data_IF_616644425166
#
_entry.id   IF_616644425166
#
_cell.length_a   1.000
_cell.length_b   1.000
_cell.length_c   1.000
_cell.angle_alpha   90.00
_cell.angle_beta   90.00
_cell.angle_gamma   90.00
#
_symmetry.space_group_name_H-M   'P 1'
#
loop_
_entity.id
_entity.type
_entity.pdbx_description
1 polymer ?
#
# COMPACT_ATOMS: atom_id res chain seq x y z
N UNK A 1 -1.38 8.19 -26.98
CA UNK A 1 -1.82 6.62 -26.74
C UNK A 1 -1.23 6.29 -25.10
N UNK A 2 -1.90 5.50 -24.31
CA UNK A 2 -1.37 5.31 -23.21
C UNK A 2 -0.48 4.71 -23.28
N UNK A 3 0.82 4.47 -22.03
CA UNK A 3 2.13 3.43 -21.96
C UNK A 3 1.91 2.99 -20.75
N UNK A 4 2.55 1.67 -20.76
CA UNK A 4 2.62 1.01 -19.55
C UNK A 4 2.80 2.10 -18.01
N UNK A 5 3.73 2.53 -18.07
CA UNK A 5 4.08 3.81 -17.31
C UNK A 5 2.66 4.72 -16.73
N UNK A 6 1.90 5.16 -18.02
CA UNK A 6 0.41 5.78 -17.40
C UNK A 6 -0.46 5.27 -16.55
N UNK A 7 -0.44 3.87 -16.39
CA UNK A 7 -0.83 2.36 -15.69
C UNK A 7 -0.19 3.24 -14.21
N UNK A 8 0.61 2.30 -13.81
CA UNK A 8 1.54 3.14 -12.58
C UNK A 8 1.23 4.67 -12.20
N UNK A 9 1.23 5.12 -12.90
CA UNK A 9 0.98 6.56 -11.83
C UNK A 9 -0.82 6.47 -11.91
N UNK A 10 -1.45 5.84 -12.27
CA UNK A 10 -3.11 5.80 -11.85
C UNK A 10 -3.22 5.03 -10.65
N UNK A 11 -2.43 3.82 -10.87
CA UNK A 11 -2.59 2.93 -9.67
C UNK A 11 -2.39 3.40 -8.80
N UNK A 12 -0.56 4.41 -8.24
CA UNK A 12 0.11 4.95 -7.26
C UNK A 12 -1.27 5.85 -6.99
N UNK A 13 -1.82 6.66 -7.61
CA UNK A 13 -2.39 7.65 -7.28
C UNK A 13 -3.90 6.79 -6.35
N UNK A 14 -4.49 5.84 -6.95
CA UNK A 14 -5.48 4.90 -6.65
C UNK A 14 -5.38 4.31 -4.73
N UNK A 15 -3.93 3.77 -5.28
CA UNK A 15 -3.46 3.89 -3.57
C UNK A 15 -3.03 4.78 -2.73
N UNK A 16 -2.87 6.00 -2.94
CA UNK A 16 -2.93 6.81 -2.34
C UNK A 16 -4.41 7.80 -2.16
N UNK A 17 -5.42 7.44 -2.32
CA UNK A 17 -6.53 7.12 -2.43
C UNK A 17 -7.07 6.49 -1.09
N UNK A 18 -6.95 5.01 -1.58
CA UNK A 18 -7.86 4.22 -0.69
C UNK A 18 -7.37 3.98 0.35
N UNK A 19 -5.62 4.05 0.65
CA UNK A 19 -4.68 4.13 2.25
C UNK A 19 -5.41 5.12 2.41
N UNK A 20 -5.97 6.52 2.38
CA UNK A 20 -5.88 7.65 3.07
C UNK A 20 -7.53 7.42 3.20
N UNK A 21 -8.35 7.04 2.64
CA UNK A 21 -9.84 6.70 3.27
C UNK A 21 -9.85 5.43 4.16
N UNK A 22 -9.08 4.51 4.00
CA UNK A 22 -9.15 3.66 5.47
C UNK A 22 -8.32 3.81 6.45
N UNK A 23 -7.61 4.62 6.44
CA UNK A 23 -6.76 5.57 7.68
C UNK A 23 -7.45 6.19 9.06
N UNK A 24 -8.46 7.03 7.65
CA UNK A 24 -9.12 8.12 8.26
C UNK A 24 -10.55 7.11 8.81
N UNK A 25 -10.72 6.37 8.12
CA UNK A 25 -11.94 5.15 8.60
C UNK A 25 -11.41 4.27 10.30
N UNK A 26 -10.19 4.13 9.98
CA UNK A 26 -9.64 3.07 11.57
C UNK A 26 -9.48 4.68 12.47
N UNK A 27 -9.00 5.31 12.16
CA UNK A 27 -8.84 6.56 13.39
C UNK A 27 -10.11 7.34 13.91
N UNK A 28 -11.01 7.36 13.12
CA UNK A 28 -12.25 7.65 13.23
C UNK A 28 -13.08 6.45 14.22
N UNK A 29 -12.91 4.98 13.73
CA UNK A 29 -13.59 3.92 15.05
C UNK A 29 -12.98 3.68 16.04
N UNK A 30 -11.24 4.23 16.39
CA UNK A 30 -10.53 4.27 17.47
C UNK A 30 -10.95 5.20 18.39
N UNK A 31 -11.56 6.23 18.08
CA UNK A 31 -11.96 7.56 18.51
C UNK A 31 -13.63 7.58 19.18
N UNK A 32 -14.04 5.56 18.71
CA UNK A 32 -15.64 5.16 19.03
C UNK A 32 -16.27 6.34 18.17
N UNK A 33 -16.28 6.71 17.39
CA UNK A 33 -16.52 7.82 16.10
C UNK A 33 -17.44 7.41 15.23
N UNK A 34 -17.22 5.75 14.72
CA UNK A 34 -17.28 5.40 13.01
C UNK A 34 -17.22 4.13 13.45
N UNK A 35 -17.47 3.24 12.40
CA UNK A 35 -16.91 1.84 12.15
C UNK A 35 -16.19 1.41 11.00
N UNK A 36 -15.62 0.34 10.72
CA UNK A 36 -14.52 -0.39 9.81
C UNK A 36 -14.86 -0.92 8.81
N UNK A 37 -16.13 -0.56 7.92
CA UNK A 37 -16.76 -1.04 7.16
C UNK A 37 -16.11 -0.82 6.14
N UNK A 38 -15.67 0.22 5.69
CA UNK A 38 -15.29 0.91 4.61
C UNK A 38 -13.84 0.20 4.52
N UNK A 39 -12.82 0.12 5.57
CA UNK A 39 -11.81 -0.64 6.15
C UNK A 39 -12.05 -2.14 5.20
N UNK A 40 -12.84 -2.92 6.06
CA UNK A 40 -13.19 -4.08 5.39
C UNK A 40 -13.48 -4.49 4.29
N UNK A 41 -14.11 -3.61 3.81
CA UNK A 41 -14.72 -3.51 2.18
C UNK A 41 -13.41 -3.41 0.97
N UNK A 42 -12.58 -2.86 1.64
CA UNK A 42 -11.36 -2.51 0.76
C UNK A 42 -9.93 -3.01 0.61
N UNK A 43 -9.18 -3.44 2.44
CA UNK A 43 -8.23 -3.50 2.31
C UNK A 43 -7.55 -4.93 1.81
N UNK A 44 -8.29 -5.85 1.75
CA UNK A 44 -7.90 -7.20 0.82
C UNK A 44 -7.62 -6.96 -0.50
N UNK A 45 -8.68 -6.10 -1.38
CA UNK A 45 -8.79 -5.69 -2.81
C UNK A 45 -7.26 -4.97 -2.70
N UNK A 46 -7.04 -4.14 -1.89
CA UNK A 46 -5.79 -3.05 -2.16
C UNK A 46 -4.80 -3.45 -1.98
N UNK A 47 -4.62 -4.65 -1.13
CA UNK A 47 -3.48 -5.68 -0.87
C UNK A 47 -3.12 -6.75 -1.85
N UNK A 48 -4.33 -7.19 -2.47
CA UNK A 48 -4.09 -8.07 -3.70
C UNK A 48 -3.89 -6.83 -5.14
N UNK A 49 -3.90 -5.27 -5.56
CA UNK A 49 -3.89 -4.84 -6.05
C UNK A 49 -2.15 -4.32 -5.99
N UNK A 50 -2.09 -4.14 -4.83
CA UNK A 50 -0.25 -4.10 -4.26
C UNK A 50 0.57 -5.08 -4.43
N UNK A 51 -0.03 -6.19 -4.53
CA UNK A 51 0.80 -6.96 -5.03
C UNK A 51 1.07 -7.28 -6.31
N UNK A 52 0.14 -7.14 -7.05
CA UNK A 52 0.33 -6.94 -8.44
C UNK A 52 0.73 -6.09 -9.28
N UNK A 53 0.94 -5.46 -8.88
CA UNK A 53 1.45 -3.70 -8.91
C UNK A 53 2.88 -3.77 -9.03
N UNK A 54 3.41 -4.15 -7.17
CA UNK A 54 4.99 -4.87 -7.14
C UNK A 54 5.48 -5.95 -8.27
N UNK A 55 5.09 -6.92 -8.67
CA UNK A 55 5.40 -7.96 -9.54
C UNK A 55 5.57 -7.67 -10.67
N UNK A 56 4.77 -6.76 -10.80
CA UNK A 56 4.78 -5.94 -12.95
C UNK A 56 5.94 -5.41 -12.67
N UNK A 57 5.89 -3.76 -11.89
CA UNK A 57 7.22 -3.31 -11.82
C UNK A 57 8.34 -4.55 -11.35
N UNK A 58 8.89 -5.34 -10.97
CA UNK A 58 9.50 -6.16 -10.45
C UNK A 58 10.37 -7.30 -11.85
N UNK A 59 9.27 -7.46 -12.77
CA UNK A 59 9.33 -8.60 -13.71
C UNK A 59 9.31 -8.02 -15.03
N UNK A 60 8.71 -6.53 -15.22
CA UNK A 60 8.77 -5.98 -16.09
C UNK A 60 9.79 -4.23 -16.35
N UNK A 61 9.50 -3.15 -15.91
CA UNK A 61 10.29 -1.98 -15.34
C UNK A 61 11.50 -2.45 -14.32
N UNK A 62 11.89 -3.12 -13.96
CA UNK A 62 12.96 -2.98 -12.77
C UNK A 62 14.08 -3.25 -13.84
N UNK A 63 14.01 -4.55 -14.55
CA UNK A 63 15.03 -5.54 -15.68
C UNK A 63 15.71 -4.19 -16.54
N UNK A 64 14.40 -3.48 -16.74
CA UNK A 64 15.09 -2.22 -17.78
C UNK A 64 15.44 -1.30 -17.17
N UNK A 65 15.02 -1.10 -16.27
CA UNK A 65 15.43 0.13 -15.32
C UNK A 65 17.35 -0.15 -14.95
N UNK A 66 17.38 -1.58 -14.22
CA UNK A 66 18.74 -1.85 -14.05
C UNK A 66 19.89 -1.19 -14.83
N UNK A 67 19.26 -1.71 -16.06
CA UNK A 67 20.45 -1.69 -17.66
C UNK A 67 20.56 -0.01 -17.50
N UNK A 68 19.99 0.80 -17.25
CA UNK A 68 20.34 1.81 -17.07
C UNK A 68 21.02 2.65 -16.19
N UNK A 69 20.41 2.34 -14.92
CA UNK A 69 20.69 2.75 -13.73
C UNK A 69 20.68 1.77 -12.79
N UNK A 70 21.88 0.84 -12.74
CA UNK A 70 22.25 -0.12 -11.99
C UNK A 70 22.40 0.49 -10.14
N UNK A 71 21.63 -0.67 -9.83
CA UNK A 71 21.48 -0.32 -7.66
C UNK A 71 20.54 0.26 -7.23
N UNK A 72 19.77 0.59 -7.86
CA UNK A 72 18.70 1.73 -7.79
C UNK A 72 17.16 0.67 -7.58
N UNK A 73 17.38 -0.40 -7.87
CA UNK A 73 16.53 -1.48 -8.21
C UNK A 73 15.84 -2.18 -6.66
N UNK A 74 17.09 -2.36 -5.69
CA UNK A 74 17.12 -2.94 -4.90
C UNK A 74 16.26 -2.18 -3.77
N UNK A 75 16.78 -1.16 -3.80
CA UNK A 75 15.83 -0.45 -2.30
C UNK A 75 14.25 -0.28 -2.49
N UNK A 76 14.01 -0.25 -3.85
CA UNK A 76 12.54 -0.35 -4.13
C UNK A 76 11.68 -1.95 -3.96
N UNK A 77 12.43 -3.05 -4.23
CA UNK A 77 11.75 -4.57 -3.71
C UNK A 77 12.16 -4.38 -2.30
N UNK A 78 12.70 -3.92 -1.49
CA UNK A 78 13.39 -3.52 -0.61
C UNK A 78 11.71 -3.28 0.50
N UNK A 79 11.56 -2.46 -0.44
CA UNK A 79 10.17 -1.23 0.39
C UNK A 79 8.83 -1.94 -0.38
N UNK A 80 8.84 -3.21 -1.04
CA UNK A 80 7.71 -3.87 -1.35
C UNK A 80 7.24 -4.91 -0.34
N UNK A 81 8.70 -5.25 -0.07
CA UNK A 81 8.49 -6.47 1.34
C UNK A 81 8.21 -5.91 2.86
N UNK A 82 8.85 -4.20 2.64
CA UNK A 82 8.17 -3.63 4.01
C UNK A 82 6.84 -3.44 3.94
N UNK A 83 6.22 -2.72 2.75
CA UNK A 83 4.67 -3.18 2.48
C UNK A 83 3.97 -4.70 2.76
N UNK A 84 4.36 -5.44 2.39
CA UNK A 84 3.98 -6.60 2.58
C UNK A 84 4.22 -7.26 3.84
N UNK A 85 4.79 -6.49 4.85
CA UNK A 85 4.87 -6.59 5.97
C UNK A 85 4.26 -5.94 7.17
N UNK A 86 3.37 -4.65 6.60
CA UNK A 86 2.98 -3.82 6.96
C UNK A 86 1.32 -4.25 6.49
N UNK A 87 1.11 -5.28 5.38
CA UNK A 87 0.09 -5.69 5.24
C UNK A 87 -0.73 -6.81 6.16
N UNK A 88 0.58 -7.37 6.64
CA UNK A 88 0.39 -8.57 7.33
C UNK A 88 0.10 -7.86 9.07
N UNK A 89 0.58 -6.94 9.33
CA UNK A 89 0.27 -6.81 10.41
C UNK A 89 -1.56 -5.44 10.59
N UNK A 90 -1.93 -5.35 9.52
CA UNK A 90 -2.88 -4.57 9.50
C UNK A 90 -3.99 -5.66 9.35
N UNK A 91 -3.61 -7.04 8.94
CA UNK A 91 -4.57 -7.90 8.84
C UNK A 91 -4.50 -8.82 10.01
N UNK A 92 -3.57 -9.02 11.19
CA UNK A 92 -3.76 -9.43 11.88
C UNK A 92 -4.57 -8.27 13.13
N UNK A 93 -4.31 -7.37 12.80
CA UNK A 93 -5.22 -6.29 13.69
C UNK A 93 -6.55 -6.48 13.62
N UNK A 94 -6.97 -6.05 12.38
CA UNK A 94 -8.29 -6.61 11.69
C UNK A 94 -8.63 -8.04 12.17
N UNK A 95 -8.19 -8.88 12.15
CA UNK A 95 -8.29 -10.81 12.98
C UNK A 95 -8.99 -10.40 14.02
N UNK A 96 -8.16 -9.28 15.01
CA UNK A 96 -8.07 -9.35 16.47
C UNK A 96 -9.12 -8.35 17.17
N UNK A 97 -10.01 -8.13 15.44
CA UNK A 97 -11.17 -6.78 16.08
C UNK A 97 -10.96 -5.92 16.81
N UNK A 98 -9.30 -5.11 16.90
CA UNK A 98 -8.64 -4.31 18.01
C UNK A 98 -8.63 -2.76 16.74
N UNK A 99 -9.97 -2.00 17.08
CA UNK A 99 -10.09 -0.95 16.23
C UNK A 99 -8.67 -0.02 16.62
N UNK A 100 -7.83 -0.04 17.88
CA UNK A 100 -6.76 0.78 18.39
C UNK A 100 -5.25 0.20 17.64
N UNK A 101 -5.62 -1.23 17.50
CA UNK A 101 -4.54 -1.04 16.52
C UNK A 101 -4.60 -1.73 14.98
N UNK A 102 -5.46 -1.13 14.22
CA UNK A 102 -6.01 -1.12 13.24
C UNK A 102 -5.53 -0.04 12.56
N UNK A 103 -5.65 1.41 13.64
CA UNK A 103 -5.67 2.49 13.09
C UNK A 103 -4.05 2.72 13.28
N UNK A 104 -3.25 2.26 14.42
CA UNK A 104 -1.73 2.38 14.63
C UNK A 104 -1.32 1.94 13.11
N UNK A 105 -1.85 0.19 12.91
CA UNK A 105 -1.31 -0.46 11.33
C UNK A 105 -1.16 0.38 10.39
N UNK A 106 -2.95 1.18 9.95
CA UNK A 106 -3.13 1.87 8.83
C UNK A 106 -2.23 3.57 8.67
N UNK A 107 -1.87 4.05 9.95
CA UNK A 107 -1.05 5.17 10.02
C UNK A 107 0.49 4.27 9.78
N UNK A 108 1.10 3.60 10.18
CA UNK A 108 2.22 3.02 9.86
C UNK A 108 2.34 2.56 7.96
N UNK A 109 1.24 2.29 7.74
CA UNK A 109 1.22 1.77 6.08
C UNK A 109 1.15 2.66 5.51
N UNK A 110 0.37 4.07 5.57
CA UNK A 110 0.24 5.00 5.02
C UNK A 110 1.63 5.90 4.98
N UNK A 111 2.14 6.01 6.23
CA UNK A 111 3.42 6.55 6.50
C UNK A 111 4.18 5.84 4.88
N UNK A 112 4.34 4.25 5.57
CA UNK A 112 5.34 4.09 4.75
C UNK A 112 5.25 3.72 3.20
N UNK A 113 3.93 3.60 2.44
CA UNK A 113 3.62 3.81 1.53
C UNK A 113 3.63 5.36 0.67
N UNK A 114 3.47 6.17 1.74
CA UNK A 114 3.73 8.02 1.28
C UNK A 114 5.30 7.55 0.82
N UNK A 115 6.22 7.00 1.58
CA UNK A 115 7.58 6.92 1.39
C UNK A 115 8.11 6.36 -0.13
N UNK A 116 7.02 5.09 -0.82
CA UNK A 116 7.53 4.18 -1.68
C UNK A 116 6.69 5.13 -2.84
N UNK A 117 5.83 5.79 -2.75
CA UNK A 117 5.21 6.53 -3.83
C UNK A 117 5.53 8.08 -4.07
N UNK A 118 6.25 8.47 -3.18
CA UNK A 118 7.12 10.18 -3.42
C UNK A 118 8.28 10.04 -3.87
N UNK A 119 8.27 9.83 -5.41
CA UNK A 119 9.30 9.64 -6.24
C UNK A 119 9.37 10.85 -7.05
#
# INVERSE_FOLDING_TARGET
MAVPLDAIRVIHNAFRKDMAAMDEAANTAAHGNGDLDLLLKRYIFFNEVLVWHAIGEEESVFPALEKVAPLVVEPYERDHRGLDSLFDRLNKAVVSDDSIEIARATAVFKFHLGIHLNN
#
